data_IF_789094573205
#
_entry.id   IF_789094573205
#
_cell.length_a   1.000
_cell.length_b   1.000
_cell.length_c   1.000
_cell.angle_alpha   90.00
_cell.angle_beta   90.00
_cell.angle_gamma   90.00
#
_symmetry.space_group_name_H-M   'P 1'
#
loop_
_entity.id
_entity.type
_entity.pdbx_description
1 polymer ?
#
# COMPACT_ATOMS: atom_id res chain seq x y z
N UNK A 1 4.35 -5.57 -0.42
CA UNK A 1 4.87 -3.98 0.01
C UNK A 1 5.68 -4.24 1.49
N UNK A 2 6.64 -3.80 1.38
CA UNK A 2 7.85 -3.47 2.62
C UNK A 2 7.94 -2.26 2.76
N UNK A 3 8.02 -1.36 4.26
CA UNK A 3 7.90 -0.16 4.52
C UNK A 3 9.20 -0.25 6.32
N UNK A 4 10.52 -0.17 5.58
CA UNK A 4 11.40 -0.05 6.78
C UNK A 4 11.17 0.47 8.10
N UNK A 5 11.08 1.70 7.68
CA UNK A 5 10.85 2.59 8.76
C UNK A 5 10.04 2.48 9.74
N UNK A 6 8.18 2.23 9.51
CA UNK A 6 7.34 1.19 10.55
C UNK A 6 7.56 -0.25 10.44
N UNK A 7 8.75 -0.99 10.42
CA UNK A 7 8.45 -2.37 10.20
C UNK A 7 7.59 -3.27 9.89
N UNK A 8 6.65 -2.58 9.04
CA UNK A 8 5.67 -3.38 8.41
C UNK A 8 5.47 -4.03 6.94
N UNK A 9 5.25 -4.66 6.95
CA UNK A 9 4.42 -5.37 6.16
C UNK A 9 3.30 -5.97 5.02
N UNK A 10 2.79 -5.91 3.98
CA UNK A 10 1.22 -6.33 3.38
C UNK A 10 1.45 -6.27 2.17
N UNK A 11 0.88 -8.02 1.80
CA UNK A 11 0.57 -8.32 0.67
C UNK A 11 -0.24 -8.18 -0.34
N UNK A 12 -0.04 -7.05 -1.28
CA UNK A 12 -1.44 -6.17 -2.14
C UNK A 12 -2.18 -7.29 -3.17
N UNK A 13 -2.92 -7.59 -3.44
CA UNK A 13 -3.72 -8.61 -4.67
C UNK A 13 -2.54 -8.72 -5.76
N UNK A 14 -2.18 -9.85 -6.05
CA UNK A 14 -1.37 -10.20 -7.28
C UNK A 14 -1.84 -8.95 -9.13
N UNK A 15 -1.20 -9.01 -9.26
CA UNK A 15 -1.13 -7.82 -10.83
C UNK A 15 -2.06 -6.68 -10.66
N UNK A 16 -1.85 -6.42 -9.30
CA UNK A 16 -2.47 -4.40 -8.88
C UNK A 16 -1.19 -4.15 -9.10
N UNK A 17 -1.40 -2.15 -9.30
CA UNK A 17 -0.21 -1.43 -9.73
C UNK A 17 -0.21 -0.94 -7.87
N UNK A 18 0.82 -1.03 -7.14
CA UNK A 18 1.20 -0.29 -6.22
C UNK A 18 1.70 0.75 -6.05
N UNK A 19 1.06 1.99 -5.49
CA UNK A 19 2.14 3.31 -5.67
C UNK A 19 1.97 3.76 -3.92
N UNK A 20 3.75 3.93 -3.39
CA UNK A 20 4.12 4.74 -2.35
C UNK A 20 3.76 5.64 -2.27
N UNK A 21 2.69 6.49 -1.36
CA UNK A 21 2.62 8.12 -1.35
C UNK A 21 3.13 9.06 -0.23
N UNK A 22 3.48 9.67 0.15
CA UNK A 22 3.55 10.88 1.36
C UNK A 22 3.38 9.98 2.36
N UNK A 23 1.68 10.04 2.25
CA UNK A 23 0.74 9.61 3.60
C UNK A 23 0.10 8.25 3.66
N UNK A 24 0.25 7.44 2.42
CA UNK A 24 -0.51 6.31 2.57
C UNK A 24 -0.12 5.60 0.78
N UNK A 25 -0.33 4.33 1.27
CA UNK A 25 0.08 3.18 0.29
C UNK A 25 -1.27 2.90 -0.66
N UNK A 26 -1.33 2.89 -1.86
CA UNK A 26 -2.56 2.97 -2.62
C UNK A 26 -2.45 1.65 -3.71
N UNK A 27 -2.98 0.01 -3.70
CA UNK A 27 -2.71 -0.46 -4.53
C UNK A 27 -4.31 -0.85 -5.61
N UNK A 28 -4.47 -0.28 -6.84
CA UNK A 28 -5.40 -0.10 -7.58
C UNK A 28 -5.34 -1.36 -8.98
N UNK A 29 -6.39 -2.21 -9.11
CA UNK A 29 -6.40 -3.06 -10.26
C UNK A 29 -5.76 -1.88 -11.89
N UNK A 30 -5.84 -2.89 -12.36
CA UNK A 30 -4.61 -2.45 -14.18
C UNK A 30 -6.26 -1.47 -14.80
N UNK A 31 -7.40 -1.93 -14.59
CA UNK A 31 -8.43 -0.91 -15.11
C UNK A 31 -8.47 0.44 -13.95
N UNK A 32 -8.01 0.40 -12.99
CA UNK A 32 -8.55 1.28 -11.83
C UNK A 32 -10.05 1.54 -11.27
N UNK A 33 -10.54 -0.01 -11.76
CA UNK A 33 -11.94 0.07 -11.01
C UNK A 33 -12.02 -0.57 -9.36
N UNK A 34 -10.99 -0.93 -9.38
CA UNK A 34 -10.76 -1.45 -7.52
C UNK A 34 -9.57 -0.81 -6.64
N UNK A 35 -9.57 -0.62 -5.36
CA UNK A 35 -8.38 0.10 -5.19
C UNK A 35 -8.60 -0.51 -3.36
N UNK A 36 -7.55 -1.10 -2.79
CA UNK A 36 -7.11 -1.04 -1.98
C UNK A 36 -5.70 -0.33 -0.92
N UNK A 37 -6.45 0.68 -0.22
CA UNK A 37 -4.83 1.78 0.58
C UNK A 37 -4.78 1.53 1.82
N UNK A 38 -3.34 2.06 2.78
CA UNK A 38 -3.02 1.54 3.97
C UNK A 38 -2.45 3.22 4.34
N UNK A 39 -3.15 3.05 5.28
CA UNK A 39 -2.51 4.33 5.81
C UNK A 39 -1.92 4.61 7.17
N UNK A 40 -1.18 4.96 7.91
CA UNK A 40 -0.94 5.15 9.44
C UNK A 40 -1.03 6.14 10.13
N UNK A 41 -1.67 6.36 10.99
CA UNK A 41 -1.84 7.04 11.85
C UNK A 41 -1.60 7.27 13.39
N UNK A 42 -1.25 8.16 14.36
CA UNK A 42 -1.53 8.11 15.43
C UNK A 42 -2.98 7.93 16.07
N UNK A 43 -3.61 6.63 16.89
CA UNK A 43 -4.70 6.75 17.57
C UNK A 43 -4.70 7.55 18.34
N UNK A 44 -6.04 8.11 18.69
CA UNK A 44 -6.59 8.87 19.95
C UNK A 44 -5.97 7.76 21.23
N UNK A 45 -5.39 8.29 22.28
CA UNK A 45 -5.55 7.63 23.47
C UNK A 45 -7.07 7.38 24.15
N UNK A 46 -6.67 5.52 24.57
CA UNK A 46 -7.54 4.39 25.27
C UNK A 46 -8.28 4.50 23.79
N UNK A 47 -8.61 4.78 22.58
CA UNK A 47 -9.45 4.47 21.63
C UNK A 47 -9.31 2.96 21.36
N UNK A 48 -10.01 1.91 21.25
CA UNK A 48 -9.85 0.31 20.81
C UNK A 48 -9.93 0.69 19.22
N UNK A 49 -9.39 -0.30 18.26
CA UNK A 49 -9.51 -0.33 16.78
C UNK A 49 -11.14 -0.44 16.45
N UNK A 50 -12.02 -1.21 17.37
CA UNK A 50 -13.47 -0.63 16.88
C UNK A 50 -13.92 0.74 16.48
N UNK A 51 -13.66 1.21 17.83
CA UNK A 51 -13.77 2.72 18.41
C UNK A 51 -13.22 3.99 17.53
N UNK A 52 -12.40 3.35 17.05
CA UNK A 52 -11.44 4.36 15.87
C UNK A 52 -11.89 4.12 14.26
N UNK A 53 -12.70 2.51 14.10
CA UNK A 53 -13.31 2.63 12.88
C UNK A 53 -14.38 2.98 12.55
N UNK A 54 -15.55 3.09 13.91
CA UNK A 54 -16.91 3.51 13.99
C UNK A 54 -16.46 5.25 13.89
N UNK A 55 -15.26 6.40 14.58
CA UNK A 55 -14.97 7.20 13.94
C UNK A 55 -14.57 7.43 13.21
N UNK A 56 -13.91 7.00 12.11
CA UNK A 56 -13.44 7.25 10.75
C UNK A 56 -14.63 7.46 9.95
N UNK A 57 -15.99 6.81 10.09
CA UNK A 57 -17.02 7.04 9.50
C UNK A 57 -18.36 7.28 10.61
N UNK A 58 -18.90 8.20 10.77
CA UNK A 58 -19.46 8.55 11.83
C UNK A 58 -20.77 8.83 11.13
N UNK A 59 -22.01 8.11 11.78
CA UNK A 59 -23.05 7.83 11.20
C UNK A 59 -23.06 7.26 10.07
N UNK A 60 -22.10 6.18 9.72
CA UNK A 60 -22.51 5.21 8.76
C UNK A 60 -22.83 3.87 9.22
N UNK A 61 -24.07 3.15 8.38
CA UNK A 61 -23.83 2.04 9.09
C UNK A 61 -22.65 1.02 8.53
N UNK A 62 -22.58 0.43 9.87
CA UNK A 62 -21.57 -0.72 9.50
C UNK A 62 -21.88 -2.25 9.40
N UNK A 63 -21.63 -3.09 8.26
CA UNK A 63 -22.19 -4.40 7.86
C UNK A 63 -20.66 -5.48 7.81
N UNK A 64 -21.56 -6.47 8.98
CA UNK A 64 -20.05 -7.78 8.82
C UNK A 64 -18.59 -6.98 9.96
N UNK A 65 -19.05 -6.39 10.82
CA UNK A 65 -17.90 -6.02 11.64
C UNK A 65 -17.81 -7.08 12.50
N UNK A 66 -16.69 -7.02 12.87
CA UNK A 66 -15.51 -8.26 13.91
C UNK A 66 -14.31 -7.79 14.34
N UNK A 67 -14.28 -8.32 15.32
CA UNK A 67 -12.65 -8.81 15.29
C UNK A 67 -11.82 -9.23 14.12
N UNK A 68 -10.59 -8.32 14.16
CA UNK A 68 -9.44 -8.69 13.22
C UNK A 68 -8.31 -9.44 13.65
N UNK A 69 -8.00 -10.46 13.84
CA UNK A 69 -6.73 -11.03 14.32
C UNK A 69 -5.96 -11.38 13.32
N UNK A 70 -4.67 -10.37 13.11
CA UNK A 70 -3.46 -10.98 11.65
C UNK A 70 -2.16 -10.88 12.85
N UNK A 71 -1.36 -12.00 12.56
CA UNK A 71 -0.04 -11.49 13.28
C UNK A 71 -0.20 -11.48 14.25
N UNK A 72 -0.96 -12.26 15.41
CA UNK A 72 -0.88 -11.60 16.91
C UNK A 72 -1.01 -10.06 17.28
N UNK A 73 -1.72 -9.47 16.26
CA UNK A 73 -2.08 -8.09 16.22
C UNK A 73 -4.01 -8.05 16.55
N UNK A 74 -3.69 -6.63 17.47
CA UNK A 74 -5.72 -6.84 17.48
C UNK A 74 -5.87 -5.56 16.75
N UNK A 75 -6.84 -6.32 15.53
CA UNK A 75 -7.86 -5.14 14.34
C UNK A 75 -8.88 -5.10 14.48
N UNK A 76 -9.90 -4.51 14.09
CA UNK A 76 -11.42 -4.57 14.12
C UNK A 76 -11.38 -4.44 12.05
N UNK A 77 -13.03 -4.93 11.49
CA UNK A 77 -13.01 -4.94 10.47
C UNK A 77 -14.65 -4.52 10.07
N UNK A 78 -15.15 -3.63 9.04
CA UNK A 78 -16.63 -3.80 8.55
C UNK A 78 -16.69 -3.29 7.43
N UNK A 79 -17.41 -3.27 6.85
CA UNK A 79 -17.77 -2.39 5.83
C UNK A 79 -18.75 -1.51 5.92
N UNK A 80 -18.31 -0.09 5.81
CA UNK A 80 -19.41 0.93 5.85
C UNK A 80 -20.23 0.98 4.43
N UNK A 81 -21.31 1.53 4.12
CA UNK A 81 -22.27 1.01 3.64
C UNK A 81 -22.48 1.94 2.42
N UNK A 82 -21.99 3.39 3.14
CA UNK A 82 -22.34 4.75 2.21
C UNK A 82 -21.49 5.50 2.39
N UNK A 83 -19.90 5.46 1.96
CA UNK A 83 -18.98 6.47 2.05
C UNK A 83 -18.87 7.20 0.66
N UNK A 84 -17.51 8.39 0.97
CA UNK A 84 -17.08 8.98 -0.34
C UNK A 84 -16.01 7.88 -0.93
N UNK A 85 -16.28 7.81 -1.97
CA UNK A 85 -15.24 6.83 -2.78
C UNK A 85 -14.39 7.82 -3.86
N UNK A 86 -13.49 7.02 -3.94
CA UNK A 86 -12.09 8.30 -4.68
C UNK A 86 -12.12 8.40 -6.14
N UNK A 87 -13.35 8.04 -6.56
CA UNK A 87 -14.21 8.30 -8.28
C UNK A 87 -15.32 9.17 -8.24
N UNK A 88 -15.48 9.56 -6.70
CA UNK A 88 -16.30 10.95 -6.70
C UNK A 88 -17.77 10.57 -6.68
N UNK A 89 -18.12 9.02 -6.54
CA UNK A 89 -19.40 8.53 -5.96
C UNK A 89 -19.34 7.87 -5.20
N UNK A 90 -20.50 7.49 -4.02
CA UNK A 90 -20.65 6.92 -2.44
C UNK A 90 -21.38 5.65 -3.32
N UNK A 91 -20.56 4.75 -2.17
CA UNK A 91 -20.94 3.05 -2.17
C UNK A 91 -20.52 2.57 -1.07
N UNK A 92 -20.59 1.41 -0.85
CA UNK A 92 -19.73 0.40 0.44
C UNK A 92 -17.97 0.19 0.22
N UNK A 93 -17.42 0.30 1.07
CA UNK A 93 -16.14 0.44 1.68
C UNK A 93 -15.49 -0.85 2.49
N UNK A 94 -14.98 -1.57 2.32
CA UNK A 94 -14.11 -2.23 3.19
C UNK A 94 -13.15 -1.56 4.03
N UNK A 95 -13.70 -1.25 5.53
CA UNK A 95 -12.39 -0.62 6.39
C UNK A 95 -11.76 -1.99 7.62
N UNK A 96 -10.36 -1.30 7.66
CA UNK A 96 -9.98 -2.51 8.76
C UNK A 96 -9.34 -1.28 9.35
N UNK A 97 -8.90 -1.51 11.02
CA UNK A 97 -8.36 -0.99 11.74
C UNK A 97 -6.99 -1.93 12.71
N UNK A 98 -6.19 -2.12 12.58
CA UNK A 98 -4.99 -2.71 13.11
C UNK A 98 -4.25 -1.97 14.04
N UNK A 99 -3.81 -2.01 14.68
CA UNK A 99 -2.70 -1.31 15.93
C UNK A 99 -1.36 -2.17 16.03
N UNK A 100 -0.29 -1.09 15.89
CA UNK A 100 1.12 -1.81 16.23
C UNK A 100 2.33 -1.00 16.49
N UNK A 101 2.70 -1.12 17.63
CA UNK A 101 4.01 0.27 17.48
C UNK A 101 3.53 1.03 17.78
N UNK A 102 2.40 1.96 18.63
CA UNK A 102 2.03 2.98 18.89
C UNK A 102 0.93 3.58 17.81
N UNK A 103 0.91 3.00 16.60
CA UNK A 103 0.41 3.44 15.29
C UNK A 103 -1.13 2.65 14.89
N UNK A 104 -1.79 3.47 14.85
CA UNK A 104 -2.97 2.80 13.84
C UNK A 104 -2.70 2.76 12.29
N UNK A 105 -2.74 1.41 12.23
CA UNK A 105 -2.77 1.20 10.51
C UNK A 105 -4.23 1.06 9.94
N UNK A 106 -4.67 1.96 9.08
CA UNK A 106 -5.95 2.21 8.64
C UNK A 106 -6.16 1.46 7.15
N UNK A 107 -7.17 0.62 6.92
CA UNK A 107 -7.12 0.15 5.47
C UNK A 107 -8.53 0.13 5.03
N UNK A 108 -8.49 0.68 3.60
CA UNK A 108 -10.07 1.16 3.05
C UNK A 108 -10.02 0.44 1.53
N UNK A 109 -10.81 -0.72 1.05
CA UNK A 109 -10.64 -1.34 0.14
C UNK A 109 -11.92 -1.02 -0.65
N UNK A 110 -12.32 -0.18 -1.71
CA UNK A 110 -13.46 0.29 -2.23
C UNK A 110 -13.14 -0.26 -3.86
N UNK A 111 -14.60 -0.46 -4.75
CA UNK A 111 -14.37 -0.69 -5.66
C UNK A 111 -15.47 0.31 -6.73
N UNK A 112 -15.38 0.77 -8.02
CA UNK A 112 -15.54 2.09 -8.69
C UNK A 112 -17.38 1.71 -8.77
N UNK A 113 -17.62 0.50 -9.01
CA UNK A 113 -19.21 0.13 -9.47
C UNK A 113 -18.99 -0.79 -8.00
N UNK A 114 -20.73 -0.30 -7.15
CA UNK A 114 -21.10 -0.89 -5.91
C UNK A 114 -21.34 -2.33 -6.12
N UNK A 115 -21.97 -2.77 -7.36
CA UNK A 115 -22.18 -3.70 -7.31
C UNK A 115 -21.11 -4.97 -7.58
N UNK A 116 -19.86 -4.47 -7.84
CA UNK A 116 -18.52 -5.56 -7.77
C UNK A 116 -17.67 -5.09 -6.55
N UNK A 117 -18.47 -4.55 -5.22
CA UNK A 117 -17.95 -4.80 -3.91
C UNK A 117 -18.24 -6.10 -2.98
N UNK A 118 -19.31 -6.79 -3.41
CA UNK A 118 -19.09 -8.54 -2.95
C UNK A 118 -18.46 -9.59 -3.59
N UNK A 119 -18.27 -9.31 -4.87
CA UNK A 119 -17.49 -10.54 -5.29
C UNK A 119 -15.73 -10.27 -4.98
N UNK A 120 -15.61 -8.64 -4.81
CA UNK A 120 -13.78 -8.05 -4.40
C UNK A 120 -13.77 -7.80 -2.97
N UNK A 121 -14.41 -7.72 -2.32
CA UNK A 121 -14.42 -7.49 -0.84
C UNK A 121 -13.54 -9.02 -0.20
N UNK A 122 -13.55 -10.38 -0.20
CA UNK A 122 -13.01 -11.66 0.07
C UNK A 122 -11.51 -11.45 -0.54
N UNK A 123 -10.75 -10.63 -1.22
CA UNK A 123 -9.88 -10.24 -1.92
C UNK A 123 -9.13 -8.92 -0.90
N UNK A 124 -9.65 -8.12 -0.66
CA UNK A 124 -9.62 -6.89 -0.09
C UNK A 124 -9.24 -7.64 1.71
N UNK A 125 -10.25 -8.53 1.79
CA UNK A 125 -9.82 -8.84 2.92
C UNK A 125 -8.45 -9.85 3.11
N UNK A 126 -8.49 -10.50 2.17
CA UNK A 126 -7.32 -11.48 2.26
C UNK A 126 -6.03 -10.78 2.25
N UNK A 127 -5.92 -9.69 1.02
CA UNK A 127 -4.62 -9.06 1.44
C UNK A 127 -4.35 -8.39 2.74
N UNK A 128 -5.32 -7.71 3.44
CA UNK A 128 -5.37 -7.19 4.68
C UNK A 128 -4.98 -8.26 5.33
N UNK A 129 -5.39 -9.56 6.15
CA UNK A 129 -4.95 -10.23 6.57
C UNK A 129 -3.25 -10.41 6.42
N UNK A 130 -2.47 -10.53 5.63
CA UNK A 130 -1.14 -10.48 5.84
C UNK A 130 -0.27 -9.53 6.21
N UNK A 131 -1.07 -8.47 6.71
CA UNK A 131 -0.53 -7.32 7.41
C UNK A 131 0.41 -7.96 8.70
N UNK A 132 1.62 -7.41 8.74
CA UNK A 132 2.22 -7.79 9.98
C UNK A 132 3.78 -7.13 10.27
N UNK A 133 4.15 -7.36 11.46
CA UNK A 133 5.67 -7.00 10.79
C UNK A 133 7.00 -7.24 10.78
N UNK A 134 7.50 -6.96 10.17
CA UNK A 134 8.93 -7.17 9.29
C UNK A 134 9.38 -8.00 10.63
N UNK A 135 9.80 -9.18 9.58
CA UNK A 135 11.21 -10.15 9.63
C UNK A 135 12.48 -9.26 10.02
N UNK A 136 13.20 -9.63 11.16
CA UNK A 136 14.69 -9.18 10.50
C UNK A 136 15.59 -9.24 9.04
N UNK A 137 15.44 -10.32 8.76
CA UNK A 137 15.95 -10.57 7.34
C UNK A 137 15.27 -10.00 6.00
N UNK A 138 14.10 -9.12 6.35
CA UNK A 138 13.07 -8.45 5.57
C UNK A 138 13.37 -7.34 5.51
N UNK A 139 14.09 -6.43 6.44
CA UNK A 139 14.46 -5.00 6.37
C UNK A 139 15.32 -4.59 5.29
N UNK A 140 15.98 -5.18 4.33
CA UNK A 140 16.76 -5.65 3.34
C UNK A 140 15.90 -5.31 1.86
N UNK A 141 14.77 -5.80 2.06
CA UNK A 141 13.73 -5.97 0.53
C UNK A 141 12.87 -4.62 0.99
N UNK A 142 12.97 -4.04 2.44
CA UNK A 142 12.43 -2.41 2.79
C UNK A 142 13.31 -1.17 2.21
N UNK A 143 14.28 -1.61 2.16
CA UNK A 143 15.47 -0.19 1.37
C UNK A 143 14.60 0.56 0.51
N UNK A 144 14.62 1.69 0.13
CA UNK A 144 14.30 2.15 -0.86
C UNK A 144 15.52 2.22 -1.82
N UNK A 145 15.18 2.21 -3.19
CA UNK A 145 16.27 2.28 -4.46
C UNK A 145 16.90 3.40 -4.10
N UNK A 146 18.41 3.64 -4.16
CA UNK A 146 19.14 4.86 -3.92
C UNK A 146 19.87 5.35 -5.42
N UNK A 147 19.48 6.78 -5.81
CA UNK A 147 20.62 7.36 -6.96
C UNK A 147 22.02 7.34 -6.11
N UNK A 148 23.01 6.92 -6.70
CA UNK A 148 24.07 6.27 -6.84
C UNK A 148 24.75 7.30 -7.79
N UNK A 149 25.49 8.62 -7.46
CA UNK A 149 26.40 8.79 -8.27
C UNK A 149 28.12 8.46 -8.02
N UNK A 150 28.11 8.06 -9.69
CA UNK A 150 29.85 7.35 -9.73
C UNK A 150 30.46 8.41 -10.34
N UNK A 151 31.82 8.67 -10.53
CA UNK A 151 32.24 9.26 -11.42
C UNK A 151 32.94 8.14 -12.54
N UNK A 152 32.52 9.24 -13.87
CA UNK A 152 32.09 8.42 -14.87
C UNK A 152 33.96 8.75 -15.46
N UNK A 153 34.27 7.32 -16.18
CA UNK A 153 35.91 6.94 -16.48
C UNK A 153 35.46 6.60 -17.84
N UNK A 154 36.52 7.06 -19.39
CA UNK A 154 36.37 6.11 -20.16
C UNK A 154 36.09 4.86 -20.68
N UNK A 155 36.18 3.96 -19.49
CA UNK A 155 35.33 2.57 -19.87
C UNK A 155 34.27 2.96 -19.32
N UNK A 156 33.25 3.79 -18.66
CA UNK A 156 31.94 3.38 -18.44
C UNK A 156 31.22 3.44 -19.45
N UNK A 157 30.21 2.35 -19.38
CA UNK A 157 29.38 2.02 -19.69
C UNK A 157 27.58 2.18 -19.72
N UNK A 158 26.59 2.86 -19.91
CA UNK A 158 25.52 2.62 -19.86
C UNK A 158 24.88 1.08 -19.45
N UNK A 159 25.13 0.01 -20.48
CA UNK A 159 24.96 -1.20 -20.61
C UNK A 159 25.09 -2.45 -19.20
N UNK A 160 26.59 -1.75 -18.99
CA UNK A 160 26.99 -1.99 -17.53
C UNK A 160 26.45 -1.96 -16.19
N UNK A 161 26.17 -0.20 -16.43
CA UNK A 161 25.88 -0.09 -15.22
C UNK A 161 23.80 -0.55 -15.26
N UNK A 162 23.69 -0.26 -16.26
CA UNK A 162 21.66 -1.21 -16.24
C UNK A 162 22.00 -2.71 -15.94
N UNK A 163 22.77 -3.70 -16.55
CA UNK A 163 22.60 -4.65 -15.82
C UNK A 163 22.60 -4.58 -14.46
N UNK A 164 23.70 -3.82 -13.46
CA UNK A 164 23.63 -3.62 -12.54
C UNK A 164 23.06 -3.47 -11.23
N UNK A 165 21.63 -2.47 -11.96
CA UNK A 165 20.61 -1.47 -11.50
C UNK A 165 19.48 -2.38 -10.97
N UNK A 166 18.59 -1.98 -10.27
CA UNK A 166 17.60 -2.40 -9.55
C UNK A 166 16.14 -2.11 -10.31
N UNK A 167 16.77 -1.15 -11.63
CA UNK A 167 15.46 -0.96 -12.36
C UNK A 167 14.99 -1.94 -13.64
N UNK A 168 13.80 -2.60 -13.02
CA UNK A 168 13.55 -3.49 -13.87
C UNK A 168 12.67 -3.56 -15.44
N UNK A 169 12.59 -2.15 -15.82
CA UNK A 169 11.80 -1.88 -16.96
C UNK A 169 12.75 -0.76 -18.20
N UNK A 170 13.44 -1.45 -19.23
CA UNK A 170 14.32 -0.52 -19.69
C UNK A 170 15.64 0.25 -18.98
N UNK A 171 16.15 -0.11 -18.55
CA UNK A 171 16.77 0.42 -17.29
C UNK A 171 18.43 1.01 -17.97
N UNK A 172 18.83 0.47 -18.97
CA UNK A 172 19.82 1.42 -19.94
C UNK A 172 19.03 2.99 -20.56
N UNK A 173 18.33 2.73 -21.34
CA UNK A 173 17.12 4.33 -21.39
C UNK A 173 16.88 4.58 -20.67
N UNK A 174 16.48 4.44 -18.89
CA UNK A 174 15.88 5.04 -18.26
C UNK A 174 17.45 6.08 -17.42
N UNK A 175 18.76 5.26 -17.40
CA UNK A 175 19.94 5.59 -16.91
C UNK A 175 20.03 6.81 -17.86
N UNK A 176 20.60 6.34 -19.10
CA UNK A 176 20.45 7.63 -20.55
C UNK A 176 19.77 8.68 -20.21
N UNK A 177 18.57 8.93 -20.09
CA UNK A 177 17.73 9.67 -19.68
C UNK A 177 18.13 10.35 -18.38
N UNK A 178 18.94 10.26 -17.40
CA UNK A 178 18.96 10.41 -16.15
C UNK A 178 20.09 11.34 -15.98
N UNK A 179 20.61 10.90 -17.20
CA UNK A 179 22.27 11.48 -17.39
C UNK A 179 22.14 12.54 -18.29
N UNK A 180 21.46 12.75 -19.16
CA UNK A 180 21.30 13.49 -20.44
C UNK A 180 21.49 13.15 -21.91
N UNK A 181 21.51 11.73 -22.06
CA UNK A 181 22.17 11.01 -22.69
C UNK A 181 21.35 10.64 -23.93
N UNK A 182 20.25 11.02 -23.79
CA UNK A 182 19.20 10.85 -24.77
C UNK A 182 18.65 11.92 -25.49
N UNK A 183 18.15 11.18 -26.47
CA UNK A 183 18.36 10.46 -28.04
C UNK A 183 20.48 10.10 -27.74
N UNK A 184 20.78 8.85 -28.29
CA UNK A 184 22.49 9.21 -28.43
C UNK A 184 22.93 10.18 -28.60
N UNK A 185 23.79 10.63 -28.11
CA UNK A 185 24.54 11.64 -27.64
C UNK A 185 26.19 11.29 -27.69
#
# INVERSE_FOLDING_TARGET
FYHGTLGVTVAFPSGWAVQNQPTKVVATTPQKDALLQLSATAPPQNVQPRELLAKLQPGVPLQGAGPLEIGGLNGYTAIARDVSLPWGNRGPARYAVVYYNGLAYVFMGATRLNAAMPATDPLFLSSIKTFRRLRDNEFALAEPNRIRLIKATPQTRIEALASASPIEKYPAERLRLLNDLYPDK
#
